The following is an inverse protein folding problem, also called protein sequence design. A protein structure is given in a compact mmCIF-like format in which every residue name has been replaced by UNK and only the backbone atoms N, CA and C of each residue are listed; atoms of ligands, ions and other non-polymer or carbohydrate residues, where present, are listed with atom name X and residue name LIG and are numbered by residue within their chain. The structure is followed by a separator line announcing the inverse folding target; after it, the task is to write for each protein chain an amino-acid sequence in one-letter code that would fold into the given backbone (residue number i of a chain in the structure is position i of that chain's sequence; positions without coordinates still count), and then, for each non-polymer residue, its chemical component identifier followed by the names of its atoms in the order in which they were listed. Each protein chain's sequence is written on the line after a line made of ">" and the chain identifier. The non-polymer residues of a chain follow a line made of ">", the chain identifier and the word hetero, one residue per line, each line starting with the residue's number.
data_IF_840382385232
#
_entry.id   IF_840382385232
#
_cell.length_a   1.000
_cell.length_b   1.000
_cell.length_c   1.000
_cell.angle_alpha   90.00
_cell.angle_beta   90.00
_cell.angle_gamma   90.00
#
_symmetry.space_group_name_H-M   'P 1'
#
loop_
_entity.id
_entity.type
_entity.pdbx_description
1 polymer ?
#
# COMPACT_ATOMS: atom_id res chain seq x y z
N UNK A 1 5.00 10.12 -12.55
CA UNK A 1 5.62 8.70 -12.21
C UNK A 1 6.16 7.81 -13.78
N UNK A 2 7.08 7.34 -13.42
CA UNK A 2 7.77 6.53 -14.60
C UNK A 2 7.24 5.10 -14.16
N UNK A 3 7.50 3.88 -14.70
CA UNK A 3 7.16 2.56 -13.89
C UNK A 3 8.14 1.74 -13.10
N UNK A 4 8.96 2.49 -13.25
CA UNK A 4 10.27 2.76 -12.64
C UNK A 4 10.18 3.22 -11.56
N UNK A 5 9.42 4.61 -11.06
CA UNK A 5 9.40 4.96 -10.13
C UNK A 5 8.69 4.59 -9.11
N UNK A 6 7.17 3.83 -9.95
CA UNK A 6 6.03 3.30 -9.11
C UNK A 6 6.66 2.09 -8.47
N UNK A 7 7.60 0.98 -9.38
CA UNK A 7 8.21 -0.23 -8.66
C UNK A 7 9.01 0.47 -7.38
N UNK A 8 9.66 1.25 -7.70
CA UNK A 8 10.52 1.74 -6.58
C UNK A 8 9.75 2.03 -4.94
N UNK A 9 8.74 2.50 -5.54
CA UNK A 9 7.48 3.13 -4.63
C UNK A 9 6.81 1.36 -3.75
N UNK A 10 7.00 0.89 -4.74
CA UNK A 10 5.98 -0.57 -4.51
C UNK A 10 7.52 -0.98 -3.34
N UNK A 11 8.38 -1.44 -3.53
CA UNK A 11 10.07 -1.91 -2.87
C UNK A 11 9.82 -1.16 -1.56
N UNK A 12 10.11 -0.06 -1.27
CA UNK A 12 9.74 0.97 -0.17
C UNK A 12 8.61 0.67 0.64
N UNK A 13 7.62 0.30 0.16
CA UNK A 13 6.42 -0.39 1.05
C UNK A 13 6.65 -0.93 1.62
N UNK A 14 7.33 -2.25 0.87
CA UNK A 14 7.73 -3.31 1.02
C UNK A 14 8.84 -3.09 2.44
N UNK A 15 9.94 -2.28 2.48
CA UNK A 15 10.76 -2.27 3.21
C UNK A 15 10.17 -1.82 4.56
N UNK A 16 9.76 -1.05 4.47
CA UNK A 16 8.67 -0.19 5.49
C UNK A 16 8.16 -1.42 6.34
N UNK A 17 6.71 -2.39 5.25
CA UNK A 17 6.44 -3.23 6.04
C UNK A 17 7.52 -4.65 6.80
N UNK A 18 8.35 -5.03 6.03
CA UNK A 18 9.82 -5.68 7.02
C UNK A 18 10.01 -4.92 8.40
N UNK A 19 10.08 -3.75 8.35
CA UNK A 19 10.55 -3.35 9.77
C UNK A 19 9.22 -3.60 10.77
N UNK A 20 8.36 -3.03 10.80
CA UNK A 20 6.87 -2.53 11.60
C UNK A 20 5.73 -3.71 11.42
N UNK A 21 5.61 -4.34 10.09
CA UNK A 21 4.24 -5.12 9.74
C UNK A 21 3.09 -4.63 9.99
N UNK A 22 3.10 -3.00 10.91
CA UNK A 22 1.58 -2.55 10.89
C UNK A 22 0.90 -1.68 10.08
N UNK A 23 1.77 -0.90 9.36
CA UNK A 23 1.32 0.09 8.90
C UNK A 23 0.84 1.26 9.41
N UNK A 24 0.24 2.26 8.51
CA UNK A 24 -1.05 3.41 8.85
C UNK A 24 -2.07 2.89 9.38
N UNK A 25 -2.88 3.16 10.79
CA UNK A 25 -3.90 2.72 11.20
C UNK A 25 -4.89 3.37 10.02
N UNK A 26 -5.88 2.83 9.62
CA UNK A 26 -7.38 2.63 9.00
C UNK A 26 -7.89 2.60 9.56
N UNK A 27 -9.16 3.63 8.97
CA UNK A 27 -10.50 3.67 9.98
C UNK A 27 -11.91 3.24 8.67
N UNK A 28 -12.29 1.85 8.84
CA UNK A 28 -13.40 2.36 7.74
C UNK A 28 -14.31 2.96 7.96
N UNK A 29 -15.14 3.66 6.90
CA UNK A 29 -16.01 4.56 6.93
C UNK A 29 -17.05 4.16 5.45
N UNK A 30 -18.28 4.26 5.50
CA UNK A 30 -19.31 3.68 5.24
C UNK A 30 -19.27 5.36 4.11
N UNK A 31 -19.30 5.13 2.53
CA UNK A 31 -19.49 6.04 2.23
C UNK A 31 -20.46 5.59 1.04
N UNK A 32 -21.78 5.86 0.57
CA UNK A 32 -23.18 5.44 0.23
C UNK A 32 -22.96 5.10 -1.16
N UNK A 33 -22.04 5.91 -1.69
CA UNK A 33 -21.92 6.22 -3.54
C UNK A 33 -20.33 5.15 -3.99
N UNK A 34 -20.04 4.87 -2.89
CA UNK A 34 -18.91 4.22 -3.25
C UNK A 34 -19.03 3.05 -3.76
N UNK A 35 -17.94 2.80 -4.86
CA UNK A 35 -18.49 1.28 -6.23
C UNK A 35 -17.25 0.65 -5.49
N UNK A 36 -17.66 -0.55 -5.65
CA UNK A 36 -16.37 -1.42 -5.05
C UNK A 36 -15.33 -1.37 -5.98
N UNK A 37 -13.87 -1.90 -5.82
CA UNK A 37 -12.92 -1.58 -6.37
C UNK A 37 -12.72 -0.27 -6.89
N UNK A 38 -12.78 0.57 -6.69
CA UNK A 38 -13.10 1.96 -7.43
C UNK A 38 -11.99 2.69 -6.09
N UNK A 39 -11.07 2.42 -5.61
CA UNK A 39 -10.41 3.13 -4.15
C UNK A 39 -10.38 4.51 -4.62
N UNK A 40 -9.35 5.04 -5.54
CA UNK A 40 -8.99 6.12 -6.56
C UNK A 40 -9.94 7.02 -6.43
N UNK A 41 -11.03 6.58 -7.05
CA UNK A 41 -12.60 7.73 -7.19
C UNK A 41 -13.44 7.91 -6.59
N UNK A 42 -13.65 6.63 -5.63
CA UNK A 42 -13.88 6.79 -4.08
C UNK A 42 -13.53 7.75 -2.60
N UNK A 43 -12.30 7.38 -2.82
CA UNK A 43 -11.55 8.60 -2.18
C UNK A 43 -11.93 10.37 -2.62
N UNK A 44 -11.29 10.37 -4.10
CA UNK A 44 -11.47 11.92 -4.25
C UNK A 44 -13.05 12.34 -4.13
N UNK A 45 -14.01 11.51 -4.68
CA UNK A 45 -15.58 11.95 -4.19
C UNK A 45 -15.70 12.09 -2.84
N UNK A 46 -15.22 11.36 -2.10
CA UNK A 46 -15.54 11.54 -0.38
C UNK A 46 -14.76 13.11 -0.16
N UNK A 47 -13.47 13.21 -0.48
CA UNK A 47 -12.69 14.34 -0.27
C UNK A 47 -12.89 15.48 -0.89
N UNK A 48 -13.99 15.55 -2.05
CA UNK A 48 -14.83 16.54 -2.87
C UNK A 48 -15.80 17.01 -1.72
N UNK A 49 -16.75 15.78 -1.31
CA UNK A 49 -17.71 16.08 -0.52
C UNK A 49 -17.90 16.78 0.72
N UNK A 50 -16.25 15.76 1.40
CA UNK A 50 -16.95 16.06 3.02
C UNK A 50 -15.18 16.40 3.54
N UNK A 51 -14.45 16.96 2.30
CA UNK A 51 -13.11 17.67 2.51
C UNK A 51 -11.80 16.51 3.17
N UNK A 52 -10.57 17.16 3.59
CA UNK A 52 -9.55 16.43 3.64
C UNK A 52 -8.44 15.79 2.41
N UNK A 53 -7.72 15.15 2.88
CA UNK A 53 -6.60 15.13 1.41
C UNK A 53 -6.78 14.14 0.81
N UNK A 54 -6.61 13.37 -0.37
CA UNK A 54 -6.32 12.09 -1.10
C UNK A 54 -5.32 12.26 -0.45
N UNK A 55 -4.76 10.67 -0.21
CA UNK A 55 -3.08 9.69 -0.26
C UNK A 55 -3.46 8.55 -0.89
N UNK A 56 -1.99 8.90 -1.19
CA UNK A 56 -2.08 7.76 -2.29
C UNK A 56 -0.96 6.96 -1.68
N UNK A 57 -0.96 5.35 -1.80
CA UNK A 57 -0.02 4.70 -1.07
C UNK A 57 -0.62 3.04 -1.43
N UNK A 58 0.08 2.15 -0.68
CA UNK A 58 0.22 0.59 -0.89
C UNK A 58 -0.47 -0.14 0.07
N UNK A 59 -1.24 -1.44 -0.42
CA UNK A 59 -1.60 -1.80 1.08
C UNK A 59 -1.05 -3.25 0.93
N UNK A 60 -0.28 -3.25 1.86
CA UNK A 60 0.25 -4.62 1.88
C UNK A 60 -0.08 -5.79 3.13
N UNK A 61 -0.76 -6.69 1.75
CA UNK A 61 -1.23 -8.37 2.51
C UNK A 61 -0.06 -9.29 2.84
N UNK A 62 0.35 -9.61 3.94
CA UNK A 62 0.96 -11.05 4.56
C UNK A 62 0.26 -12.26 4.47
N UNK A 63 -0.44 -13.09 3.48
CA UNK A 63 -1.41 -14.36 3.99
C UNK A 63 -0.13 -15.27 4.73
N UNK A 64 -0.50 -15.40 5.89
CA UNK A 64 0.25 -16.27 6.75
C UNK A 64 0.49 -17.43 5.88
N UNK A 65 1.93 -17.30 6.24
CA UNK A 65 3.18 -18.61 5.90
C UNK A 65 3.46 -18.91 4.24
N UNK A 66 3.23 -17.74 3.66
CA UNK A 66 3.66 -17.51 2.22
C UNK A 66 5.05 -17.10 2.02
N UNK A 67 5.80 -17.15 0.91
CA UNK A 67 6.82 -16.50 0.62
C UNK A 67 6.83 -15.28 0.15
N UNK A 68 5.42 -14.95 -0.13
CA UNK A 68 5.66 -13.53 -0.78
C UNK A 68 4.52 -12.22 -0.26
N UNK A 69 4.36 -11.18 -0.12
CA UNK A 69 3.43 -10.10 0.23
C UNK A 69 2.77 -9.94 -1.19
N UNK A 70 1.47 -9.39 -1.22
CA UNK A 70 0.80 -8.89 -2.02
C UNK A 70 0.85 -7.14 -2.07
N UNK A 71 1.21 -6.68 -3.01
CA UNK A 71 1.10 -5.08 -2.51
C UNK A 71 0.35 -4.45 -3.49
N UNK A 72 -0.80 -4.09 -3.38
CA UNK A 72 -2.35 -3.34 -4.12
C UNK A 72 -1.80 -1.93 -3.90
N UNK A 73 -2.31 -1.07 -5.20
CA UNK A 73 -2.11 0.65 -4.80
C UNK A 73 -3.80 0.46 -4.40
N UNK A 74 -3.28 1.69 -3.46
CA UNK A 74 -4.58 2.15 -3.01
C UNK A 74 -5.04 3.49 -2.67
N UNK A 75 -5.88 4.20 -2.65
CA UNK A 75 -6.20 5.26 -1.91
C UNK A 75 -6.88 5.54 -1.02
N UNK A 76 -6.45 6.05 0.47
CA UNK A 76 -7.40 6.89 1.40
C UNK A 76 -7.57 8.61 1.61
N UNK A 77 -8.14 8.44 2.39
CA UNK A 77 -8.67 10.40 2.58
C UNK A 77 -7.67 10.49 4.31
N UNK A 78 -7.14 11.17 4.33
CA UNK A 78 -6.58 12.08 5.50
C UNK A 78 -7.81 13.06 6.06
N UNK A 79 -8.31 12.83 7.20
CA UNK A 79 -8.99 14.09 7.41
C UNK A 79 -8.74 14.52 8.94
N UNK A 80 -8.94 15.14 9.94
CA UNK A 80 -8.50 15.86 11.09
C UNK A 80 -8.90 14.21 12.38
N UNK A 81 -9.58 13.31 11.87
CA UNK A 81 -9.73 12.21 12.77
C UNK A 81 -8.41 11.04 12.42
N UNK A 82 -7.73 11.21 11.50
CA UNK A 82 -6.86 10.14 10.63
C UNK A 82 -7.14 9.67 9.61
N UNK A 83 -6.81 8.54 9.18
CA UNK A 83 -7.15 7.97 8.20
C UNK A 83 -7.74 7.23 7.31
N UNK A 84 -8.76 7.53 6.58
CA UNK A 84 -9.96 6.46 6.45
C UNK A 84 -10.14 5.84 5.21
N UNK A 85 -10.37 4.84 5.05
CA UNK A 85 -11.15 3.95 4.27
C UNK A 85 -12.46 4.08 3.97
N UNK A 86 -13.03 4.42 2.26
CA UNK A 86 -13.79 4.11 2.18
C UNK A 86 -14.63 3.57 0.88
N UNK A 87 -13.62 2.47 0.56
CA UNK A 87 -14.10 1.52 -0.06
C UNK A 87 -14.09 0.06 0.39
N UNK A 88 -13.01 -0.25 1.23
CA UNK A 88 -12.84 -1.61 2.04
C UNK A 88 -13.69 -1.56 3.01
N UNK A 89 -14.26 -2.87 3.65
CA UNK A 89 -15.25 -2.82 4.61
C UNK A 89 -13.99 -3.20 6.20
N UNK A 90 -14.46 -2.78 7.09
CA UNK A 90 -13.75 -3.38 7.81
C UNK A 90 -12.70 -4.61 8.08
N UNK A 91 -13.77 -5.34 7.78
CA UNK A 91 -13.51 -7.07 7.60
C UNK A 91 -12.35 -7.37 6.45
N UNK A 92 -12.40 -6.77 5.50
CA UNK A 92 -11.65 -6.21 4.49
C UNK A 92 -10.01 -5.62 4.43
N UNK A 93 -10.26 -4.22 5.81
CA UNK A 93 -9.06 -4.10 6.20
C UNK A 93 -8.17 -5.07 7.12
N UNK A 94 -9.10 -5.90 7.78
CA UNK A 94 -7.96 -7.07 8.56
C UNK A 94 -6.87 -7.70 7.75
N UNK A 95 -6.26 -7.32 8.16
CA UNK A 95 -4.46 -8.17 7.67
C UNK A 95 -3.89 -7.14 6.85
N UNK A 96 -4.04 -5.98 6.28
CA UNK A 96 -3.83 -5.25 5.12
C UNK A 96 -2.97 -4.11 6.05
N UNK A 97 -2.03 -3.69 5.79
CA UNK A 97 -1.05 -2.50 6.43
C UNK A 97 -1.06 -1.85 4.88
N UNK A 98 -1.47 -0.23 5.51
CA UNK A 98 -1.28 0.90 4.50
C UNK A 98 0.01 1.16 4.71
N UNK A 99 0.95 2.05 3.27
CA UNK A 99 1.56 2.57 3.80
C UNK A 99 1.77 3.43 2.70
N UNK A 100 1.64 4.77 3.36
CA UNK A 100 1.34 6.26 2.12
C UNK A 100 2.80 6.09 1.40
N UNK A 101 2.38 6.93 0.29
CA UNK A 101 3.91 7.37 -0.32
C UNK A 101 4.09 8.90 0.27
N UNK A 102 5.63 9.02 0.29
CA UNK A 102 5.87 10.65 0.92
C UNK A 102 5.61 11.03 -0.24
N UNK A 103 5.90 11.24 -1.23
CA UNK A 103 5.97 11.86 -2.24
C UNK A 103 4.73 11.94 -3.48
N UNK A 104 4.41 12.59 -3.39
CA UNK A 104 2.78 12.62 -4.10
C UNK A 104 3.48 13.08 -6.06
N UNK A 105 2.97 11.89 -6.39
CA UNK A 105 3.23 11.69 -8.13
C UNK A 105 2.71 12.00 -8.86
N UNK A 106 2.41 12.83 -10.25
CA UNK A 106 1.60 12.74 -11.32
C UNK A 106 1.48 11.22 -11.82
N UNK A 107 0.17 10.69 -12.48
CA UNK A 107 0.54 9.45 -12.88
C UNK A 107 -0.01 8.07 -12.18
N UNK A 108 -0.22 8.18 -10.65
CA UNK A 108 -0.27 7.23 -9.67
C UNK A 108 -1.46 6.58 -9.76
N UNK A 109 -2.28 7.10 -10.34
CA UNK A 109 -3.69 6.14 -10.56
C UNK A 109 -3.58 4.89 -12.20
N UNK A 110 -3.10 5.70 -12.83
CA UNK A 110 -2.76 5.02 -14.52
C UNK A 110 -1.36 4.43 -14.13
N UNK A 111 -0.92 4.39 -13.40
CA UNK A 111 0.14 2.69 -13.05
C UNK A 111 -0.75 2.16 -11.95
N UNK A 112 -2.02 2.21 -11.03
CA UNK A 112 -2.36 1.42 -10.62
C UNK A 112 -3.48 0.73 -11.48
N UNK A 113 -3.84 1.17 -12.54
CA UNK A 113 -4.87 0.66 -12.89
C UNK A 113 -3.83 -0.22 -14.05
N UNK A 114 -2.46 -0.21 -14.20
CA UNK A 114 -1.79 -0.60 -15.11
C UNK A 114 -1.18 -1.99 -14.39
N UNK A 115 -1.03 -1.94 -12.80
CA UNK A 115 0.12 -3.11 -11.97
C UNK A 115 -1.35 -2.82 -10.51
N UNK A 116 -2.41 -3.23 -10.73
CA UNK A 116 -3.30 -3.64 -9.98
C UNK A 116 -2.85 -4.03 -8.44
N UNK A 117 -1.97 -5.14 -8.91
CA UNK A 117 -1.20 -5.79 -7.90
C UNK A 117 -0.02 -6.57 -8.28
N UNK A 118 1.08 -5.83 -6.91
CA UNK A 118 2.20 -6.48 -7.07
C UNK A 118 2.35 -7.77 -6.20
N UNK A 119 3.30 -8.39 -6.63
CA UNK A 119 4.01 -9.38 -5.70
C UNK A 119 5.62 -9.01 -5.20
N UNK A 120 5.63 -9.31 -4.09
CA UNK A 120 7.34 -9.19 -3.54
C UNK A 120 7.80 -10.48 -2.65
N UNK A 121 8.78 -10.94 -2.97
CA UNK A 121 9.04 -11.83 -1.88
C UNK A 121 9.22 -11.08 -0.71
N UNK A 122 8.75 -11.95 0.60
CA UNK A 122 9.07 -11.81 2.37
C UNK A 122 10.32 -11.95 2.49
N UNK A 123 11.21 -12.32 1.79
CA UNK A 123 13.04 -12.37 1.86
C UNK A 123 13.17 -13.03 0.74
N UNK A 124 14.70 -13.23 -0.20
CA UNK A 124 15.61 -13.60 -0.50
C UNK A 124 17.02 -12.84 -0.72
N UNK A 125 17.52 -11.94 0.06
CA UNK A 125 18.95 -11.30 0.06
C UNK A 125 19.25 -10.90 1.35
N UNK A 126 19.78 -11.32 2.19
CA UNK A 126 20.74 -11.65 2.81
C UNK A 126 21.97 -12.61 2.61
N UNK A 127 22.36 -12.07 1.13
CA UNK A 127 23.56 -12.85 0.52
C UNK A 127 24.77 -11.31 1.14
N UNK A 128 25.24 -11.81 2.54
CA UNK A 128 26.09 -11.01 2.66
C UNK A 128 27.13 -11.98 3.95
N UNK A 129 28.06 -12.08 2.86
CA UNK A 129 29.52 -12.74 3.55
C UNK A 129 29.14 -13.97 3.88
N UNK A 130 29.60 -15.09 3.58
CA UNK A 130 30.53 -16.38 3.71
C UNK A 130 31.41 -15.93 3.12
N UNK A 131 32.68 -15.15 3.84
CA UNK A 131 33.89 -15.01 2.58
C UNK A 131 34.54 -16.82 3.06
N UNK A 132 35.33 -16.73 1.82
CA UNK A 132 35.87 -18.41 1.98
C UNK A 132 36.53 -18.70 3.09
N UNK A 133 36.67 -18.85 4.05
CA UNK A 133 37.75 -19.00 5.49
C UNK A 133 37.14 -19.97 5.77
N UNK A 134 37.40 -21.09 5.01
CA UNK A 134 37.36 -22.70 6.28
C UNK A 134 38.24 -23.51 5.22
N UNK A 135 39.61 -23.13 5.37
CA UNK A 135 40.57 -24.46 5.10
C UNK A 135 41.43 -24.15 6.82
N UNK A 136 41.24 -25.45 7.21
CA UNK A 136 42.20 -25.72 8.08
C UNK A 136 43.54 -25.95 7.70
#
# INVERSE_FOLDING_TARGET
>A
MTEQDFHAAVDAAVARWHQDHHGEPLTSVVFAEAQPAQCHANAAAYATRHGGEVLHGFLVQYPHAWPQVWVMPHSVVRTGQGLIDVTLSPDELRGLGFFAMETAMTNFVDMAKRFPREIRPVAAALLIRMGPDNRL
#
